data_IF_437633282898
#
_entry.id   IF_437633282898
#
_cell.length_a   1.000
_cell.length_b   1.000
_cell.length_c   1.000
_cell.angle_alpha   90.00
_cell.angle_beta   90.00
_cell.angle_gamma   90.00
#
_symmetry.space_group_name_H-M   'P 1'
#
loop_
_entity.id
_entity.type
_entity.pdbx_description
1 polymer ?
#
# COMPACT_ATOMS: atom_id res chain seq x y z
N UNK A 1 -34.86 25.93 -37.58
CA UNK A 1 -36.12 25.29 -38.08
C UNK A 1 -36.74 24.64 -37.44
N UNK A 2 -38.21 25.05 -36.96
CA UNK A 2 -38.65 23.99 -35.86
C UNK A 2 -39.47 23.21 -37.02
N UNK A 3 -39.61 21.63 -36.41
CA UNK A 3 -40.65 21.13 -36.52
C UNK A 3 -40.43 20.02 -35.94
N UNK A 4 -41.38 19.82 -34.78
CA UNK A 4 -42.43 19.43 -34.51
C UNK A 4 -43.22 17.97 -34.54
N UNK A 5 -42.43 17.53 -33.45
CA UNK A 5 -43.05 16.01 -33.26
C UNK A 5 -43.68 16.57 -31.46
N UNK A 6 -44.73 17.14 -31.28
CA UNK A 6 -45.28 17.40 -29.86
C UNK A 6 -46.71 17.05 -30.31
N UNK A 7 -47.34 16.19 -31.16
CA UNK A 7 -48.25 16.33 -31.71
C UNK A 7 -48.88 14.53 -31.42
N UNK A 8 -49.91 14.53 -30.74
CA UNK A 8 -50.43 13.29 -30.86
C UNK A 8 -49.65 11.92 -29.76
N UNK A 9 -49.25 12.64 -28.26
CA UNK A 9 -49.30 11.34 -27.02
C UNK A 9 -50.88 11.98 -26.05
N UNK A 10 -51.48 10.76 -27.23
CA UNK A 10 -52.94 10.89 -26.59
C UNK A 10 -52.42 9.41 -25.23
N UNK A 11 -53.00 10.32 -24.06
CA UNK A 11 -52.95 9.20 -23.22
C UNK A 11 -53.32 8.01 -23.38
N UNK A 12 -53.53 7.29 -23.72
CA UNK A 12 -54.33 6.16 -23.73
C UNK A 12 -52.84 5.43 -24.59
N UNK A 13 -51.86 6.02 -24.83
CA UNK A 13 -50.80 5.01 -25.52
C UNK A 13 -49.70 4.91 -24.52
N UNK A 14 -49.69 5.82 -23.47
CA UNK A 14 -48.98 5.48 -22.43
C UNK A 14 -49.39 4.14 -21.75
N UNK A 15 -47.94 3.05 -21.35
CA UNK A 15 -48.52 2.41 -20.74
C UNK A 15 -48.84 2.34 -19.56
N UNK A 16 -50.33 1.54 -18.87
CA UNK A 16 -50.48 2.07 -17.71
C UNK A 16 -49.58 2.22 -16.47
N UNK A 17 -49.93 3.29 -15.54
CA UNK A 17 -48.63 2.86 -14.80
C UNK A 17 -48.82 1.76 -13.78
N UNK A 18 -47.08 1.48 -13.31
CA UNK A 18 -46.89 0.49 -13.30
C UNK A 18 -47.74 -0.36 -11.75
N UNK A 19 -48.12 0.60 -11.12
CA UNK A 19 -49.23 -0.21 -9.76
C UNK A 19 -50.32 -0.04 -10.17
N UNK A 20 -51.08 0.77 -11.04
CA UNK A 20 -51.90 1.06 -11.25
C UNK A 20 -52.79 -0.57 -12.15
N UNK A 21 -53.76 -1.08 -11.24
CA UNK A 21 -54.57 -2.04 -11.06
C UNK A 21 -55.97 -1.60 -11.63
N UNK A 22 -56.85 -2.29 -12.43
CA UNK A 22 -58.01 -1.77 -13.34
C UNK A 22 -58.96 -2.73 -13.47
N UNK A 23 -60.10 -3.23 -12.83
CA UNK A 23 -61.10 -3.72 -12.75
C UNK A 23 -61.22 -4.20 -14.13
N UNK A 24 -62.35 -5.29 -14.18
CA UNK A 24 -62.91 -6.02 -15.44
C UNK A 24 -63.80 -4.89 -16.29
N UNK A 25 -64.11 -3.73 -15.98
CA UNK A 25 -64.95 -2.74 -16.63
C UNK A 25 -63.81 -1.68 -17.08
N UNK A 26 -62.92 -1.98 -16.91
CA UNK A 26 -61.61 -0.38 -17.24
C UNK A 26 -61.30 0.24 -16.67
N UNK A 27 -61.71 0.64 -15.58
CA UNK A 27 -62.11 1.64 -14.76
C UNK A 27 -60.73 1.56 -13.36
N UNK A 28 -60.02 2.40 -12.97
CA UNK A 28 -59.00 2.68 -12.33
C UNK A 28 -59.74 1.59 -10.67
N UNK A 29 -58.73 0.38 -10.25
CA UNK A 29 -59.27 0.17 -8.93
C UNK A 29 -58.50 0.53 -8.28
N UNK A 30 -58.86 1.81 -6.87
CA UNK A 30 -58.30 2.50 -6.21
C UNK A 30 -57.73 1.85 -5.43
N UNK A 31 -58.43 1.16 -4.72
CA UNK A 31 -57.99 -0.13 -3.67
C UNK A 31 -57.29 -1.38 -3.51
N UNK A 32 -57.13 -1.87 -4.75
CA UNK A 32 -56.36 -2.44 -5.38
C UNK A 32 -55.13 -2.11 -5.58
N UNK A 33 -54.86 -1.04 -6.22
CA UNK A 33 -53.70 0.03 -6.27
C UNK A 33 -52.99 0.48 -5.40
N UNK A 34 -54.12 0.95 -4.08
CA UNK A 34 -53.21 1.61 -2.78
C UNK A 34 -52.66 0.34 -2.14
N UNK A 35 -53.25 -1.20 -2.21
CA UNK A 35 -52.77 -2.20 -1.75
C UNK A 35 -51.34 -2.77 -1.79
N UNK A 36 -51.33 -2.60 -3.27
CA UNK A 36 -50.00 -2.50 -3.99
C UNK A 36 -49.46 -2.25 -3.47
N UNK A 37 -49.56 -0.89 -3.68
CA UNK A 37 -48.36 0.25 -3.32
C UNK A 37 -47.96 0.36 -2.16
N UNK A 38 -48.90 0.20 -0.72
CA UNK A 38 -48.52 -0.13 0.37
C UNK A 38 -47.41 -0.97 0.54
N UNK A 39 -48.05 -2.24 0.09
CA UNK A 39 -47.66 -3.74 0.77
C UNK A 39 -45.68 -3.41 -0.21
N UNK A 40 -45.43 -2.31 -0.68
CA UNK A 40 -44.30 -2.15 -1.35
C UNK A 40 -43.44 -1.16 -0.94
N UNK A 41 -44.19 -0.46 0.14
CA UNK A 41 -43.64 0.66 0.66
C UNK A 41 -43.12 -0.07 2.21
N UNK A 42 -43.69 -1.30 2.34
CA UNK A 42 -43.58 -1.92 3.45
C UNK A 42 -42.14 -2.97 3.21
N UNK A 43 -42.22 -3.16 1.65
CA UNK A 43 -40.84 -3.99 1.49
C UNK A 43 -39.73 -3.09 1.75
N UNK A 44 -39.81 -1.96 1.22
CA UNK A 44 -39.10 -0.95 1.40
C UNK A 44 -38.74 -0.34 2.39
N UNK A 45 -39.54 -0.29 3.21
CA UNK A 45 -39.29 0.04 4.66
C UNK A 45 -38.09 -1.23 5.37
N UNK A 46 -38.98 -2.27 5.21
CA UNK A 46 -37.97 -3.39 5.62
C UNK A 46 -36.48 -3.89 5.27
N UNK A 47 -36.61 -3.26 4.11
CA UNK A 47 -35.60 -3.41 3.38
C UNK A 47 -34.07 -2.38 3.51
N UNK A 48 -34.79 -0.84 3.93
CA UNK A 48 -33.78 -0.01 4.06
C UNK A 48 -33.46 -0.35 5.53
N UNK A 49 -34.30 -0.77 6.64
CA UNK A 49 -34.02 -0.61 7.73
C UNK A 49 -33.34 -1.64 8.21
N UNK A 50 -33.66 -2.75 7.41
CA UNK A 50 -32.64 -4.38 7.51
C UNK A 50 -31.18 -3.89 7.09
N UNK A 51 -30.66 -2.84 5.91
CA UNK A 51 -29.87 -2.23 5.17
C UNK A 51 -28.54 -1.54 6.35
N UNK A 52 -29.81 -0.89 6.88
CA UNK A 52 -28.92 0.08 8.02
C UNK A 52 -28.57 -0.54 8.80
N UNK A 53 -29.15 -1.49 9.62
CA UNK A 53 -28.79 -2.72 10.61
C UNK A 53 -27.37 -3.00 10.88
N UNK A 54 -27.75 -3.99 9.27
CA UNK A 54 -26.47 -4.37 8.70
C UNK A 54 -25.20 -3.86 8.70
N UNK A 55 -25.52 -2.78 8.27
CA UNK A 55 -24.00 -1.28 8.68
C UNK A 55 -23.78 -0.95 9.37
N UNK A 56 -24.58 -0.89 10.56
CA UNK A 56 -24.28 -0.85 11.68
C UNK A 56 -23.67 -1.58 12.79
N UNK A 57 -24.23 -2.84 12.48
CA UNK A 57 -23.33 -3.99 12.90
C UNK A 57 -22.04 -4.14 12.23
N UNK A 58 -21.83 -4.14 11.08
CA UNK A 58 -20.63 -4.29 10.77
C UNK A 58 -19.84 -3.14 11.09
N UNK A 59 -20.55 -1.84 11.40
CA UNK A 59 -19.08 -0.49 11.92
C UNK A 59 -19.07 -1.00 13.36
N UNK A 60 -19.93 -1.57 13.96
CA UNK A 60 -19.56 -1.99 15.39
C UNK A 60 -18.92 -2.92 15.55
N UNK A 61 -18.33 -3.68 14.75
CA UNK A 61 -17.13 -5.15 14.52
C UNK A 61 -15.70 -4.21 14.11
N UNK A 62 -16.02 -3.35 12.95
CA UNK A 62 -14.86 -3.10 12.65
C UNK A 62 -14.08 -2.14 14.43
N UNK A 63 -15.06 -1.17 14.62
CA UNK A 63 -14.72 -0.05 15.68
C UNK A 63 -14.22 -1.23 16.86
N UNK A 64 -14.65 -2.51 17.36
CA UNK A 64 -14.17 -3.43 18.62
C UNK A 64 -12.62 -3.95 17.66
N UNK A 65 -12.72 -3.85 16.21
CA UNK A 65 -11.35 -4.60 15.79
C UNK A 65 -10.16 -3.76 16.43
N UNK A 66 -10.62 -2.59 16.19
CA UNK A 66 -9.52 -1.35 15.58
C UNK A 66 -9.20 -0.97 17.60
N UNK A 67 -10.14 -1.52 18.37
CA UNK A 67 -10.09 -0.81 19.73
C UNK A 67 -9.22 -1.76 20.05
N UNK A 68 -9.79 -3.14 19.63
CA UNK A 68 -8.95 -5.00 20.66
C UNK A 68 -7.43 -4.81 19.55
N UNK A 69 -7.31 -4.17 18.39
CA UNK A 69 -5.85 -4.37 17.78
C UNK A 69 -5.24 -3.35 18.48
N UNK A 70 -5.84 -2.12 18.58
CA UNK A 70 -4.49 -1.19 19.37
C UNK A 70 -4.29 -1.46 20.37
N UNK A 71 -5.17 -1.97 21.58
CA UNK A 71 -4.62 -2.72 22.71
C UNK A 71 -3.67 -3.53 22.54
N UNK A 72 -4.07 -4.50 21.38
CA UNK A 72 -3.16 -5.63 21.28
C UNK A 72 -1.26 -5.22 20.91
N UNK A 73 -1.61 -3.47 19.99
CA UNK A 73 -0.50 -3.48 19.39
C UNK A 73 0.82 -2.52 21.16
N UNK A 74 -0.21 -1.93 21.98
CA UNK A 74 0.00 -1.14 22.89
C UNK A 74 0.99 -2.68 24.37
N UNK A 75 0.43 -3.65 24.56
CA UNK A 75 0.61 -5.07 25.02
C UNK A 75 2.39 -5.61 24.40
N UNK A 76 2.00 -5.09 22.89
CA UNK A 76 3.26 -5.60 22.31
C UNK A 76 4.21 -4.61 22.45
N UNK A 77 4.23 -3.65 22.63
CA UNK A 77 5.22 -2.48 22.65
C UNK A 77 5.68 -2.46 24.39
N UNK A 78 4.59 -2.85 25.35
CA UNK A 78 5.00 -2.66 26.84
C UNK A 78 5.64 -4.18 26.62
N UNK A 79 5.64 -5.10 26.15
CA UNK A 79 6.33 -6.37 26.12
C UNK A 79 7.69 -6.19 25.31
N UNK A 80 7.73 -4.91 24.59
CA UNK A 80 9.39 -4.87 23.67
C UNK A 80 10.35 -3.62 24.30
N UNK A 81 9.32 -2.83 25.39
CA UNK A 81 10.07 -2.21 26.34
C UNK A 81 10.66 -2.63 27.28
N UNK A 82 9.91 -3.55 27.79
CA UNK A 82 10.07 -4.54 28.98
C UNK A 82 11.32 -5.71 28.58
N UNK A 83 11.46 -6.12 27.59
CA UNK A 83 12.47 -6.61 27.06
C UNK A 83 14.12 -5.79 26.50
N UNK A 84 13.69 -4.47 25.99
CA UNK A 84 14.81 -3.21 26.21
C UNK A 84 15.24 -3.10 27.37
N UNK A 85 14.38 -3.08 28.86
CA UNK A 85 14.87 -2.74 29.85
C UNK A 85 15.39 -4.19 30.79
N UNK A 86 15.15 -5.51 30.64
CA UNK A 86 16.15 -6.20 30.88
C UNK A 86 16.83 -6.11 29.63
N UNK A 87 17.26 -5.93 28.73
CA UNK A 87 18.62 -5.88 28.12
C UNK A 87 19.74 -4.49 28.43
N UNK A 88 19.42 -4.07 29.78
CA UNK A 88 20.70 -3.39 30.88
C UNK A 88 21.82 -3.98 30.54
N UNK A 89 21.60 -5.23 30.58
CA UNK A 89 23.11 -6.47 29.77
C UNK A 89 23.51 -6.12 28.37
N UNK A 90 22.70 -5.34 27.76
CA UNK A 90 23.32 -4.67 26.49
C UNK A 90 24.03 -3.63 26.53
N UNK A 91 23.61 -2.60 27.37
CA UNK A 91 24.72 -1.62 27.41
C UNK A 91 26.39 -1.69 27.88
N UNK A 92 26.75 -3.33 28.21
CA UNK A 92 27.95 -3.62 28.54
C UNK A 92 28.94 -4.54 27.18
N UNK A 93 27.64 -5.18 26.65
CA UNK A 93 27.50 -6.30 24.99
C UNK A 93 28.36 -4.43 23.97
N UNK A 94 27.30 -3.45 24.00
CA UNK A 94 27.60 -2.38 23.30
C UNK A 94 28.99 -1.24 23.61
N UNK A 95 29.11 -1.80 24.45
CA UNK A 95 30.61 -0.85 24.86
C UNK A 95 31.38 -1.96 24.38
N UNK A 96 31.73 -3.03 24.53
CA UNK A 96 32.55 -4.24 24.63
C UNK A 96 32.65 -4.34 22.74
N UNK A 97 31.62 -4.25 21.97
CA UNK A 97 31.69 -4.62 20.78
C UNK A 97 32.21 -3.23 20.21
N UNK A 98 32.23 -1.78 20.88
CA UNK A 98 32.86 -0.63 20.10
C UNK A 98 34.10 -0.69 20.46
N UNK A 99 34.75 -1.44 21.69
CA UNK A 99 36.10 -1.59 22.46
C UNK A 99 36.80 -2.59 20.80
N UNK A 100 36.20 -3.21 20.30
CA UNK A 100 36.50 -4.56 19.71
C UNK A 100 36.68 -3.73 18.54
N UNK A 101 35.96 -3.25 17.66
CA UNK A 101 35.70 -2.51 16.49
C UNK A 101 36.92 -1.21 16.59
N UNK A 102 37.08 -0.62 17.40
CA UNK A 102 38.39 0.04 17.54
C UNK A 102 39.49 -0.61 17.76
N UNK A 103 39.90 -1.66 18.30
CA UNK A 103 40.80 -2.65 18.31
C UNK A 103 41.45 -3.35 16.90
N UNK A 104 40.12 -3.23 15.89
CA UNK A 104 40.19 -4.00 14.58
C UNK A 104 40.73 -2.87 13.84
N UNK A 105 40.56 -1.58 14.09
CA UNK A 105 40.55 -0.42 13.09
C UNK A 105 42.25 -0.21 13.24
N UNK A 106 42.51 -0.49 14.54
CA UNK A 106 43.95 -0.32 14.31
C UNK A 106 44.75 -1.41 13.86
N UNK A 107 43.96 -2.52 14.31
CA UNK A 107 45.11 -3.57 13.31
C UNK A 107 44.93 -3.35 12.39
N UNK A 108 44.05 -3.09 11.56
CA UNK A 108 43.97 -2.62 10.09
C UNK A 108 45.04 -2.13 9.55
N UNK A 109 44.80 -0.73 10.50
CA UNK A 109 46.04 0.35 10.24
C UNK A 109 47.42 -0.04 10.18
N UNK A 110 47.90 -0.96 10.82
CA UNK A 110 49.15 -1.65 11.46
C UNK A 110 49.18 -2.43 10.30
N UNK A 111 48.54 -3.51 9.84
CA UNK A 111 48.59 -4.40 9.06
C UNK A 111 48.77 -3.82 7.84
N UNK A 112 48.09 -2.81 7.22
CA UNK A 112 48.64 -2.20 5.92
C UNK A 112 49.87 -1.41 6.00
N UNK A 113 50.26 -0.66 6.89
CA UNK A 113 51.55 -0.46 7.27
C UNK A 113 52.76 -1.54 6.73
N UNK A 114 52.42 -2.53 8.16
CA UNK A 114 53.13 -4.02 7.32
C UNK A 114 53.75 -4.29 6.14
N UNK A 115 52.33 -4.71 5.50
CA UNK A 115 52.24 -4.70 3.48
C UNK A 115 52.96 -3.37 2.89
N UNK A 116 53.05 -2.60 3.14
CA UNK A 116 53.75 -1.01 2.82
C UNK A 116 55.16 -1.69 2.99
N UNK A 117 55.76 -1.70 4.31
CA UNK A 117 57.10 -2.40 4.94
C UNK A 117 57.23 -3.29 3.79
N UNK A 118 56.55 -4.70 3.56
CA UNK A 118 56.59 -6.04 2.85
C UNK A 118 56.47 -5.44 1.64
N UNK A 119 55.93 -4.61 0.77
CA UNK A 119 56.24 -4.07 -0.50
C UNK A 119 57.79 -3.44 -0.61
N UNK A 120 58.24 -2.57 0.13
CA UNK A 120 59.05 -1.88 0.12
C UNK A 120 60.70 -2.78 -0.11
N UNK A 121 60.24 -3.96 0.96
CA UNK A 121 61.45 -5.02 1.03
C UNK A 121 61.54 -5.78 -0.46
N UNK A 122 59.81 -6.23 -0.99
CA UNK A 122 60.20 -6.89 -1.67
C UNK A 122 60.52 -6.21 -3.32
N UNK A 123 60.14 -4.36 -3.14
CA UNK A 123 60.46 -3.53 -4.53
C UNK A 123 62.05 -2.86 -4.47
N UNK A 124 63.24 -3.04 -3.21
CA UNK A 124 64.05 -2.66 -2.81
C UNK A 124 65.00 -3.03 -4.23
N UNK A 125 65.90 -2.01 -4.96
CA UNK A 125 66.54 -2.13 -5.88
C UNK A 125 67.69 -2.85 -6.23
N UNK A 126 68.26 -3.71 -5.04
CA UNK A 126 68.62 -4.68 -5.24
C UNK A 126 68.30 -6.14 -5.58
N UNK A 127 66.71 -6.25 -6.06
CA UNK A 127 66.28 -6.93 -6.64
C UNK A 127 65.70 -7.13 -7.82
N UNK A 128 65.91 -5.66 -8.40
CA UNK A 128 64.74 -5.67 -9.29
C UNK A 128 65.86 -5.22 -10.71
N UNK A 129 67.24 -5.31 -11.16
CA UNK A 129 68.19 -5.68 -12.04
C UNK A 129 67.61 -6.33 -12.67
N UNK A 130 66.45 -6.13 -13.79
CA UNK A 130 66.20 -6.58 -15.40
C UNK A 130 64.77 -6.18 -15.84
N UNK A 131 64.86 -4.95 -16.51
CA UNK A 131 64.83 -4.68 -17.75
C UNK A 131 63.70 -4.10 -18.19
N UNK A 132 63.42 -3.11 -19.48
CA UNK A 132 62.57 -2.65 -19.59
C UNK A 132 61.56 -2.88 -20.86
N UNK A 133 59.97 -2.09 -21.06
CA UNK A 133 59.27 -1.35 -22.04
C UNK A 133 58.34 -1.25 -21.80
N UNK A 134 57.50 -0.04 -21.79
CA UNK A 134 56.72 0.45 -22.64
C UNK A 134 55.47 -0.60 -23.24
N UNK A 135 53.83 0.10 -23.22
CA UNK A 135 53.60 0.54 -24.28
C UNK A 135 52.16 1.19 -23.86
N UNK A 136 51.57 2.08 -23.94
CA UNK A 136 50.28 3.08 -23.77
C UNK A 136 49.37 2.50 -24.74
N UNK A 137 47.88 2.27 -25.25
CA UNK A 137 47.04 2.44 -25.94
C UNK A 137 45.59 2.12 -25.03
N UNK A 138 44.36 2.68 -25.18
CA UNK A 138 43.91 3.64 -26.00
C UNK A 138 42.22 3.86 -25.65
N UNK A 139 41.68 4.78 -25.46
CA UNK A 139 40.49 5.02 -24.77
C UNK A 139 39.33 4.69 -26.22
N UNK A 140 38.19 4.03 -26.67
CA UNK A 140 37.37 5.25 -27.38
C UNK A 140 35.28 5.11 -26.76
N UNK A 141 35.03 5.31 -26.85
CA UNK A 141 33.16 5.71 -26.33
C UNK A 141 32.86 5.61 -27.48
N UNK A 142 30.99 5.55 -27.43
CA UNK A 142 30.15 5.78 -28.53
C UNK A 142 28.83 6.31 -27.84
N UNK A 143 28.01 6.53 -28.90
CA UNK A 143 27.12 7.59 -28.29
C UNK A 143 24.99 7.17 -28.51
N UNK A 144 24.48 7.97 -27.71
CA UNK A 144 23.45 7.75 -27.61
C UNK A 144 21.90 8.22 -28.01
N UNK A 145 21.10 7.34 -28.23
CA UNK A 145 19.98 7.58 -28.97
C UNK A 145 18.62 8.09 -28.35
N UNK A 146 18.56 9.10 -29.13
CA UNK A 146 16.88 9.31 -29.02
C UNK A 146 15.88 9.20 -29.69
N UNK A 147 14.77 8.67 -29.36
CA UNK A 147 13.34 8.52 -30.19
C UNK A 147 12.27 8.94 -29.44
N UNK A 148 11.20 9.97 -30.54
CA UNK A 148 9.73 10.58 -29.74
C UNK A 148 8.72 10.14 -30.24
N UNK A 149 7.51 9.56 -29.52
CA UNK A 149 6.12 9.06 -29.76
C UNK A 149 5.44 10.20 -30.08
N UNK A 150 5.00 10.08 -31.28
CA UNK A 150 3.71 10.66 -32.12
C UNK A 150 2.18 10.27 -31.18
#
# INVERSE_FOLDING_TARGET
>A
MRSADNISSSPSREAPPLYAQFNSQGTLDIHSTLLTIAKRFEKLEKWTVGHVRALEDRMSDVERWLVDKEKEKEKEGEKESKLMKDSSGSAELRHELREIKDEVSELQGRVGELGREMAKMATSPTNLSSGPNTQTAAVSVAPQTTSSLV
#
